data_IF_121358205487
#
_entry.id   IF_121358205487
#
_cell.length_a   1.000
_cell.length_b   1.000
_cell.length_c   1.000
_cell.angle_alpha   90.00
_cell.angle_beta   90.00
_cell.angle_gamma   90.00
#
_symmetry.space_group_name_H-M   'P 1'
#
loop_
_entity.id
_entity.type
_entity.pdbx_description
1 polymer ?
#
# COMPACT_ATOMS: atom_id res chain seq x y z
N UNK A 1 11.65 -12.02 -4.25
CA UNK A 1 10.61 -11.98 -5.35
C UNK A 1 10.27 -10.53 -5.40
N UNK A 2 9.31 -10.30 -6.51
CA UNK A 2 8.96 -9.15 -6.62
C UNK A 2 7.71 -9.35 -6.78
N UNK A 3 6.47 -8.20 -6.67
CA UNK A 3 5.36 -8.02 -7.32
C UNK A 3 4.97 -6.76 -7.40
N UNK A 4 3.94 -6.56 -8.05
CA UNK A 4 3.49 -5.16 -8.31
C UNK A 4 2.01 -5.55 -8.00
N UNK A 5 1.54 -4.20 -7.31
CA UNK A 5 0.62 -3.33 -7.31
C UNK A 5 0.03 -2.73 -8.14
N UNK A 6 -1.41 -2.95 -8.52
CA UNK A 6 -2.27 -1.57 -9.69
C UNK A 6 -3.47 -1.39 -8.77
N UNK A 7 -3.71 0.19 -8.97
CA UNK A 7 -4.60 0.89 -8.84
C UNK A 7 -4.96 2.03 -10.45
N UNK A 8 -6.27 1.75 -10.62
CA UNK A 8 -6.92 3.21 -10.96
C UNK A 8 -7.92 3.93 -10.82
N UNK A 9 -7.82 4.74 -10.97
CA UNK A 9 -9.01 5.82 -10.02
C UNK A 9 -8.16 6.87 -9.66
N UNK A 10 -8.76 7.98 -8.79
CA UNK A 10 -8.19 9.36 -8.29
C UNK A 10 -7.63 8.86 -7.53
N UNK A 11 -5.82 9.75 -7.86
CA UNK A 11 -4.84 9.93 -6.44
C UNK A 11 -5.21 11.42 -6.02
N UNK A 12 -5.29 11.64 -4.53
CA UNK A 12 -5.00 12.80 -4.32
C UNK A 12 -4.04 13.63 -4.34
N UNK A 13 -4.41 14.70 -4.85
CA UNK A 13 -3.32 16.24 -4.73
C UNK A 13 -3.92 17.45 -4.21
N UNK A 14 -2.85 18.29 -3.90
CA UNK A 14 -3.20 19.23 -3.30
C UNK A 14 -3.99 20.82 -3.53
N UNK A 15 -3.71 20.40 -4.79
CA UNK A 15 -4.91 21.48 -5.97
C UNK A 15 -6.11 20.94 -6.62
N UNK A 16 -5.95 19.86 -6.41
CA UNK A 16 -7.21 19.32 -6.81
C UNK A 16 -8.74 18.87 -5.86
N UNK A 17 -9.78 19.01 -5.93
CA UNK A 17 -11.11 18.67 -5.34
C UNK A 17 -10.65 17.34 -4.67
N UNK A 18 -9.77 16.44 -4.64
CA UNK A 18 -9.68 15.51 -3.72
C UNK A 18 -9.03 15.65 -2.64
N UNK A 19 -8.98 17.14 -2.03
CA UNK A 19 -8.67 17.13 -0.55
C UNK A 19 -10.02 17.09 0.45
N UNK A 20 -10.85 17.52 -0.24
CA UNK A 20 -11.85 17.32 0.45
C UNK A 20 -12.19 16.02 0.85
N UNK A 21 -12.15 14.86 -0.09
CA UNK A 21 -12.40 13.77 0.20
C UNK A 21 -11.07 12.76 0.24
N UNK A 22 -9.94 13.33 0.76
CA UNK A 22 -8.59 12.44 0.64
C UNK A 22 -8.83 11.30 1.30
N UNK A 23 -9.12 10.95 2.64
CA UNK A 23 -9.26 9.81 3.48
C UNK A 23 -10.42 8.79 2.75
N UNK A 24 -11.48 9.24 1.64
CA UNK A 24 -12.52 8.31 0.68
C UNK A 24 -11.57 7.60 -0.30
N UNK A 25 -10.30 9.15 -0.78
CA UNK A 25 -9.46 8.21 -2.06
C UNK A 25 -8.30 7.65 -1.51
N UNK A 26 -8.25 7.61 -0.67
CA UNK A 26 -6.90 7.02 0.15
C UNK A 26 -7.38 5.09 0.69
N UNK A 27 -9.11 5.14 1.13
CA UNK A 27 -9.38 3.85 1.51
C UNK A 27 -9.89 3.37 0.41
N UNK A 28 -10.25 4.20 -0.72
CA UNK A 28 -10.30 3.08 -2.31
C UNK A 28 -8.90 2.61 -3.27
N UNK A 29 -7.83 3.47 -2.32
CA UNK A 29 -6.52 2.40 -3.21
C UNK A 29 -6.10 1.15 -1.71
N UNK A 30 -6.57 1.16 -1.16
CA UNK A 30 -6.18 0.73 -0.09
C UNK A 30 -7.30 -0.81 0.23
N UNK A 31 -8.07 -0.54 -0.52
CA UNK A 31 -9.39 -1.60 -0.91
C UNK A 31 -8.42 -2.64 -2.17
N UNK A 32 -8.41 -1.45 -3.18
CA UNK A 32 -8.28 -2.30 -4.27
C UNK A 32 -6.90 -2.78 -4.35
N UNK A 33 -5.69 -2.70 -3.54
CA UNK A 33 -5.06 -3.45 -3.49
C UNK A 33 -4.72 -4.41 -2.92
N UNK A 34 -5.89 -4.22 -1.23
CA UNK A 34 -6.49 -5.24 -0.43
C UNK A 34 -7.01 -6.15 -1.34
N UNK A 35 -7.48 -6.34 -2.59
CA UNK A 35 -8.01 -7.32 -3.40
C UNK A 35 -7.30 -8.11 -3.69
N UNK A 36 -5.90 -7.16 -4.00
CA UNK A 36 -4.62 -8.12 -5.03
C UNK A 36 -4.15 -8.99 -3.92
N UNK A 37 -3.75 -8.56 -2.41
CA UNK A 37 -3.09 -9.13 -1.67
C UNK A 37 -3.77 -10.26 -0.91
N UNK A 38 -4.55 -10.23 -0.78
CA UNK A 38 -5.35 -11.19 -0.11
C UNK A 38 -5.60 -12.57 -1.50
N UNK A 39 -5.18 -12.54 -2.59
CA UNK A 39 -5.05 -13.73 -3.22
C UNK A 39 -3.25 -14.00 -2.93
N UNK A 40 -2.44 -13.72 -2.15
CA UNK A 40 -1.26 -13.93 -2.03
C UNK A 40 -1.08 -14.42 -0.22
N UNK A 41 -2.66 -14.34 0.20
CA UNK A 41 -2.39 -14.84 2.18
C UNK A 41 -2.69 -16.52 1.73
N UNK A 42 -1.51 -16.97 2.74
CA UNK A 42 -1.69 -18.50 2.68
C UNK A 42 -0.86 -19.35 1.69
N UNK A 43 -0.77 -18.13 0.76
CA UNK A 43 0.24 -18.95 -0.53
C UNK A 43 1.98 -18.30 -0.70
N UNK A 44 2.93 -19.47 -0.93
CA UNK A 44 4.10 -18.93 -1.29
C UNK A 44 4.63 -17.77 -1.33
N UNK A 45 5.57 -17.25 -0.88
CA UNK A 45 6.14 -17.37 -0.09
C UNK A 45 5.22 -16.75 1.32
N UNK A 46 4.13 -16.02 1.25
CA UNK A 46 3.52 -15.62 2.54
C UNK A 46 2.52 -16.98 3.50
N UNK A 47 2.89 -18.18 2.74
CA UNK A 47 2.01 -18.77 3.72
C UNK A 47 2.75 -19.52 5.07
N UNK A 48 3.93 -18.73 5.47
CA UNK A 48 4.17 -18.60 6.97
C UNK A 48 3.02 -17.51 7.83
N UNK A 49 3.06 -16.22 7.43
CA UNK A 49 1.83 -15.69 8.03
C UNK A 49 0.41 -16.31 8.60
N UNK A 50 0.39 -16.83 7.49
CA UNK A 50 -1.08 -17.47 7.94
C UNK A 50 -0.95 -18.65 9.09
N UNK A 51 0.40 -19.23 9.17
CA UNK A 51 0.57 -20.57 9.57
C UNK A 51 0.77 -19.74 11.23
N UNK A 52 1.88 -18.47 11.17
CA UNK A 52 1.19 -17.85 12.48
C UNK A 52 -0.10 -17.48 13.37
N UNK A 53 -0.92 -16.86 12.29
CA UNK A 53 -2.01 -16.64 13.11
C UNK A 53 -2.84 -17.80 13.22
N UNK A 54 -2.83 -18.78 12.07
CA UNK A 54 -3.91 -20.14 12.05
C UNK A 54 -3.32 -21.01 13.76
N UNK A 55 -1.84 -20.85 14.27
CA UNK A 55 -1.54 -21.47 15.65
C UNK A 55 -1.93 -20.05 16.69
N UNK A 56 -2.59 -19.31 17.05
CA UNK A 56 -3.00 -18.11 17.66
C UNK A 56 -1.60 -17.55 17.95
N UNK A 57 -0.71 -16.88 17.31
CA UNK A 57 0.66 -16.72 17.49
C UNK A 57 1.59 -17.34 18.59
N UNK A 58 0.96 -18.83 18.58
CA UNK A 58 1.71 -19.34 19.60
C UNK A 58 3.43 -19.60 19.47
N UNK A 59 4.25 -19.81 20.15
CA UNK A 59 5.37 -20.86 20.12
C UNK A 59 6.62 -19.10 19.96
N UNK A 60 6.21 -18.06 20.35
CA UNK A 60 7.21 -16.50 19.93
C UNK A 60 6.65 -16.23 18.44
N UNK A 61 6.16 -16.55 17.82
CA UNK A 61 5.49 -16.13 16.82
C UNK A 61 5.31 -14.59 16.43
N UNK A 62 5.36 -13.44 15.56
CA UNK A 62 4.98 -11.98 16.17
C UNK A 62 4.15 -11.75 15.75
N UNK A 63 2.60 -11.24 16.62
CA UNK A 63 1.61 -10.76 16.02
C UNK A 63 1.96 -9.36 15.15
N UNK A 64 1.51 -10.11 13.96
CA UNK A 64 1.42 -8.51 13.35
C UNK A 64 0.35 -8.19 12.95
N UNK A 65 -0.83 -8.42 13.31
CA UNK A 65 -2.15 -8.14 12.91
C UNK A 65 -2.64 -6.96 14.00
N UNK A 66 -3.09 -5.39 13.47
CA UNK A 66 -3.76 -4.73 13.60
C UNK A 66 -4.60 -4.04 13.66
N UNK A 67 -5.18 -3.77 15.06
CA UNK A 67 -6.55 -3.10 14.95
C UNK A 67 -6.94 -2.14 14.94
N UNK A 68 -8.10 -1.63 14.22
CA UNK A 68 -8.26 0.26 14.26
C UNK A 68 -9.95 -0.07 13.61
N UNK A 69 -10.35 0.66 14.32
CA UNK A 69 -11.75 0.87 14.39
C UNK A 69 -12.85 -0.49 14.13
N UNK A 70 -12.21 -1.45 14.88
CA UNK A 70 -12.72 -2.66 14.86
C UNK A 70 -12.65 -3.95 13.92
N UNK A 71 -12.13 -3.03 12.91
CA UNK A 71 -11.62 -3.74 11.80
C UNK A 71 -9.99 -4.20 12.03
N UNK A 72 -9.45 -6.07 11.05
CA UNK A 72 -8.23 -6.43 11.75
C UNK A 72 -7.39 -6.13 10.21
N UNK A 73 -6.23 -5.50 10.55
CA UNK A 73 -5.41 -5.55 9.73
C UNK A 73 -4.55 -6.17 9.17
N UNK A 74 -4.28 -7.03 8.29
CA UNK A 74 -3.26 -7.89 8.04
C UNK A 74 -1.92 -7.47 7.27
N UNK A 75 -1.06 -6.86 8.03
CA UNK A 75 -0.16 -6.32 6.66
C UNK A 75 1.29 -7.60 6.56
N UNK A 76 2.04 -7.78 5.48
CA UNK A 76 2.18 -8.67 4.44
C UNK A 76 4.06 -8.67 4.64
N UNK A 77 4.21 -7.07 5.11
CA UNK A 77 5.54 -6.33 5.66
C UNK A 77 5.40 -5.81 6.81
N UNK A 78 6.48 -6.41 7.91
CA UNK A 78 6.74 -5.50 8.86
C UNK A 78 7.57 -5.57 9.59
N UNK A 79 8.44 -4.73 9.41
CA UNK A 79 9.82 -4.19 9.80
C UNK A 79 10.00 -4.42 11.72
N UNK A 80 8.94 -4.00 12.90
CA UNK A 80 9.48 -4.61 13.69
C UNK A 80 8.96 -6.09 14.43
N UNK A 81 7.90 -6.31 13.22
CA UNK A 81 7.24 -7.28 13.84
C UNK A 81 7.75 -8.74 13.20
N UNK A 82 7.74 -8.65 11.75
CA UNK A 82 8.28 -9.18 10.69
C UNK A 82 9.91 -9.90 10.29
N UNK A 83 10.22 -8.26 10.24
CA UNK A 83 12.10 -8.18 9.76
C UNK A 83 12.44 -8.11 8.90
N UNK A 84 11.47 -7.79 7.75
CA UNK A 84 11.81 -7.82 6.32
C UNK A 84 10.71 -6.27 6.51
N UNK A 85 11.86 -5.43 5.63
CA UNK A 85 11.26 -4.15 4.91
C UNK A 85 10.81 -4.10 3.30
N UNK A 86 10.40 -3.13 2.81
CA UNK A 86 10.61 -3.13 1.12
C UNK A 86 10.66 -2.10 0.92
N UNK A 87 11.55 -2.22 -0.11
CA UNK A 87 11.77 -1.06 -1.52
C UNK A 87 10.59 -0.63 -2.98
N UNK A 88 10.21 -0.09 -2.63
CA UNK A 88 9.32 0.87 -3.59
C UNK A 88 9.35 1.32 -5.02
N UNK A 89 9.21 1.01 -5.96
CA UNK A 89 9.56 2.09 -7.36
C UNK A 89 7.72 2.01 -7.84
N UNK A 90 7.47 3.35 -7.38
CA UNK A 90 5.99 3.99 -7.85
C UNK A 90 6.35 4.58 -9.10
N UNK A 91 5.47 4.00 -10.18
CA UNK A 91 5.15 4.70 -11.41
C UNK A 91 3.80 5.37 -11.30
N UNK A 92 3.07 6.60 -11.47
CA UNK A 92 1.93 7.26 -11.38
C UNK A 92 2.10 7.66 -12.82
N UNK A 93 0.95 7.19 -13.53
CA UNK A 93 0.11 7.41 -14.77
C UNK A 93 -1.02 8.87 -14.88
N UNK A 94 -0.58 9.76 -14.88
CA UNK A 94 -1.57 10.57 -14.69
C UNK A 94 -2.06 11.56 -15.79
N UNK A 95 -3.00 11.90 -16.42
CA UNK A 95 -3.92 12.55 -17.55
C UNK A 95 -3.20 14.07 -16.90
N UNK A 96 -2.58 14.40 -18.47
CA UNK A 96 -1.94 15.87 -18.55
C UNK A 96 -3.03 16.50 -18.33
N UNK A 97 -3.07 17.75 -17.96
CA UNK A 97 -4.09 18.82 -18.18
C UNK A 97 -3.77 19.54 -19.52
N UNK A 98 -4.39 18.81 -20.84
CA UNK A 98 -4.24 19.78 -21.81
C UNK A 98 -4.24 21.24 -22.03
N UNK A 99 -3.23 21.95 -22.34
CA UNK A 99 -2.63 22.80 -22.49
C UNK A 99 -2.18 23.89 -21.61
N UNK A 100 -1.54 23.71 -20.25
CA UNK A 100 0.07 23.97 -19.73
C UNK A 100 0.88 24.01 -20.05
N UNK A 101 1.86 23.83 -19.65
CA UNK A 101 3.31 23.36 -18.99
C UNK A 101 3.09 24.01 -17.37
N UNK A 102 1.94 23.35 -16.31
CA UNK A 102 2.33 23.18 -15.34
C UNK A 102 3.04 21.76 -14.72
N UNK A 103 4.41 22.20 -15.07
CA UNK A 103 5.38 21.68 -14.03
C UNK A 103 4.36 20.71 -12.86
N UNK A 104 4.42 19.47 -12.90
CA UNK A 104 3.92 18.86 -11.71
C UNK A 104 4.74 19.26 -11.00
N UNK A 105 4.26 20.30 -9.90
CA UNK A 105 5.02 21.31 -8.75
C UNK A 105 5.51 19.84 -8.03
N UNK A 106 6.81 19.67 -7.45
CA UNK A 106 7.59 18.94 -6.75
C UNK A 106 6.47 18.85 -5.77
N UNK A 107 5.78 19.51 -4.85
CA UNK A 107 4.83 19.37 -4.13
C UNK A 107 3.59 18.91 -4.22
N UNK A 108 3.10 18.93 -5.56
CA UNK A 108 1.82 17.69 -5.96
C UNK A 108 2.12 16.19 -5.99
N UNK A 109 3.46 16.16 -6.82
CA UNK A 109 3.76 14.58 -6.62
C UNK A 109 3.88 13.83 -5.37
N UNK A 110 5.19 14.64 -4.46
CA UNK A 110 4.79 14.35 -3.33
C UNK A 110 3.92 13.88 -2.54
N UNK A 111 2.74 14.98 -2.57
CA UNK A 111 1.73 14.44 -2.16
C UNK A 111 0.61 13.23 -2.26
N UNK A 112 0.83 13.04 -3.93
CA UNK A 112 0.35 11.88 -4.47
C UNK A 112 0.88 10.54 -4.14
N UNK A 113 1.93 10.65 -4.16
CA UNK A 113 2.96 10.00 -3.49
C UNK A 113 2.82 9.44 -2.13
N UNK A 114 2.58 10.28 -1.18
CA UNK A 114 2.49 9.95 0.35
C UNK A 114 0.55 9.68 0.83
N UNK A 115 0.03 10.03 -0.09
CA UNK A 115 -1.27 9.36 0.04
C UNK A 115 -1.45 7.97 -0.66
N UNK A 116 -0.27 7.61 -1.84
CA UNK A 116 -0.20 5.97 -2.30
C UNK A 116 0.22 5.23 -1.34
N UNK A 117 1.35 5.72 -0.50
CA UNK A 117 2.09 4.88 0.98
C UNK A 117 0.96 4.75 1.71
N UNK A 118 0.48 6.21 2.02
CA UNK A 118 -0.82 6.08 3.31
C UNK A 118 -1.90 4.97 3.20
N UNK A 119 -1.88 4.45 1.87
CA UNK A 119 -2.80 3.25 0.99
C UNK A 119 -2.30 1.83 1.47
N UNK A 120 -1.00 2.13 1.58
CA UNK A 120 -0.64 0.72 1.82
C UNK A 120 -0.05 0.13 3.34
N UNK A 121 -0.62 0.97 4.08
CA UNK A 121 -0.19 0.25 5.91
C UNK A 121 -1.51 0.60 6.30
N UNK A 122 -2.13 0.40 7.18
CA UNK A 122 -3.24 0.12 8.25
C UNK A 122 -3.10 2.01 8.35
N UNK A 123 -4.62 2.62 8.71
CA UNK A 123 -4.76 4.15 9.15
C UNK A 123 -4.06 3.75 10.45
N UNK A 124 -3.29 4.93 11.09
CA UNK A 124 -3.03 5.09 12.29
C UNK A 124 -4.10 5.72 13.31
N UNK A 125 -5.36 6.51 12.59
CA UNK A 125 -6.94 6.83 13.62
C UNK A 125 -7.98 5.86 12.79
N UNK A 126 -9.22 6.03 13.48
CA UNK A 126 -10.00 5.60 12.78
C UNK A 126 -10.82 6.57 12.33
N UNK A 127 -10.13 6.72 11.01
CA UNK A 127 -10.58 7.82 10.34
C UNK A 127 -11.30 7.00 9.11
N UNK A 128 -11.71 5.76 9.11
CA UNK A 128 -12.22 4.81 8.36
C UNK A 128 -13.16 5.49 7.45
N UNK A 129 -13.59 5.33 5.78
CA UNK A 129 -14.35 5.77 5.11
C UNK A 129 -14.71 5.05 4.36
N UNK A 130 -16.15 5.17 4.02
CA UNK A 130 -17.17 4.16 3.35
C UNK A 130 -16.94 2.82 3.49
N UNK A 131 -16.63 2.12 2.61
CA UNK A 131 -16.55 0.48 2.19
C UNK A 131 -15.94 -0.09 2.75
N UNK A 132 -14.72 0.48 3.58
CA UNK A 132 -13.60 -0.42 4.63
C UNK A 132 -14.44 -0.43 5.56
N UNK A 133 -15.39 -0.13 6.28
CA UNK A 133 -16.38 -0.05 7.46
C UNK A 133 -16.96 -1.92 7.34
N UNK A 134 -17.24 -2.05 6.16
CA UNK A 134 -18.22 -3.22 5.60
C UNK A 134 -17.43 -4.36 5.62
N UNK A 135 -16.13 -4.24 5.89
CA UNK A 135 -15.31 -5.25 6.05
C UNK A 135 -14.86 -5.27 7.53
N UNK A 136 -14.71 -7.11 8.18
CA UNK A 136 -13.88 -7.22 9.42
C UNK A 136 -12.71 -7.56 9.13
N UNK A 137 -11.86 -7.51 7.88
CA UNK A 137 -10.41 -8.01 7.75
C UNK A 137 -9.62 -7.40 6.40
N UNK A 138 -8.61 -6.52 6.56
CA UNK A 138 -8.11 -6.04 5.14
C UNK A 138 -6.72 -6.35 4.61
N UNK A 139 -5.95 -6.72 3.89
CA UNK A 139 -4.82 -6.82 4.03
C UNK A 139 -4.13 -5.60 3.29
N UNK A 140 -2.92 -5.29 4.25
CA UNK A 140 -1.96 -4.12 3.97
C UNK A 140 -0.75 -4.75 2.91
N UNK A 141 -0.03 -3.96 2.40
CA UNK A 141 1.30 -4.16 1.79
C UNK A 141 2.59 -4.59 3.47
N UNK A 142 2.18 -3.35 3.99
CA UNK A 142 2.97 -3.37 5.65
C UNK A 142 1.92 -2.79 6.17
N UNK A 143 2.91 -2.85 7.38
CA UNK A 143 2.71 -2.72 8.93
C UNK A 143 2.48 -1.00 8.87
N UNK A 144 3.30 -0.61 9.25
CA UNK A 144 3.74 0.92 9.12
C UNK A 144 4.63 1.57 7.88
N UNK A 145 4.53 2.97 7.73
CA UNK A 145 5.77 3.59 6.94
C UNK A 145 7.15 3.51 7.16
N UNK A 146 7.20 3.12 8.41
CA UNK A 146 8.73 3.13 8.61
C UNK A 146 9.61 1.87 8.13
N UNK A 147 8.29 0.56 7.59
CA UNK A 147 8.83 -0.16 6.76
C UNK A 147 9.75 -0.18 4.96
N UNK A 148 9.24 1.25 4.88
CA UNK A 148 9.34 1.78 3.63
C UNK A 148 11.48 1.83 3.68
N UNK A 149 12.23 1.10 3.40
CA UNK A 149 13.56 1.24 3.31
C UNK A 149 14.44 1.93 1.67
N UNK A 150 13.70 1.95 0.51
CA UNK A 150 14.09 2.78 -0.66
C UNK A 150 12.88 3.06 -1.21
N UNK A 151 12.59 4.47 -1.56
CA UNK A 151 11.79 4.67 -2.74
C UNK A 151 12.07 5.31 -3.76
N UNK A 152 11.28 5.09 -4.90
CA UNK A 152 11.68 5.77 -6.07
C UNK A 152 10.32 6.22 -6.55
N UNK A 153 10.07 7.33 -7.24
CA UNK A 153 8.30 7.64 -7.99
C UNK A 153 9.07 8.21 -9.12
N UNK A 154 8.15 7.86 -10.25
CA UNK A 154 8.73 8.66 -11.49
C UNK A 154 6.65 8.80 -12.02
N UNK A 155 6.60 9.83 -12.69
CA UNK A 155 5.45 10.47 -13.01
C UNK A 155 5.44 10.51 -14.71
N UNK A 156 4.16 9.77 -15.72
CA UNK A 156 4.17 9.93 -16.57
C UNK A 156 2.95 10.28 -17.29
N UNK A 157 2.65 10.63 -18.89
CA UNK A 157 1.19 10.87 -19.14
C UNK A 157 0.61 9.27 -18.95
N UNK A 158 -0.96 9.47 -18.72
CA UNK A 158 -1.73 8.54 -18.66
C UNK A 158 -2.29 8.96 -19.92
N UNK A 159 -1.68 8.86 -21.29
CA UNK A 159 -2.45 9.00 -22.93
C UNK A 159 -4.17 8.25 -23.27
N UNK A 160 -4.20 6.33 -22.42
CA UNK A 160 -5.49 6.11 -22.46
C UNK A 160 -6.41 6.45 -21.82
N UNK A 161 -6.26 7.62 -20.78
CA UNK A 161 -7.55 8.42 -20.17
C UNK A 161 -7.44 9.54 -20.58
N UNK A 162 -8.61 10.52 -20.52
CA UNK A 162 -9.07 11.78 -21.13
C UNK A 162 -9.51 12.51 -19.95
N UNK A 163 -9.60 11.33 -19.22
CA UNK A 163 -9.74 12.10 -17.63
C UNK A 163 -8.87 12.76 -17.11
N UNK A 164 -8.29 14.12 -16.17
CA UNK A 164 -7.35 14.19 -15.75
C UNK A 164 -6.99 13.93 -14.29
N UNK A 165 -8.64 13.92 -13.24
CA UNK A 165 -8.20 12.79 -11.96
C UNK A 165 -8.11 11.73 -12.23
N UNK A 166 -8.51 11.01 -13.21
CA UNK A 166 -7.91 9.57 -13.36
C UNK A 166 -6.36 9.04 -13.58
N UNK A 167 -6.01 8.52 -12.74
CA UNK A 167 -4.72 7.99 -12.79
C UNK A 167 -4.30 6.47 -12.49
N UNK A 168 -3.07 6.16 -13.16
CA UNK A 168 -3.10 4.63 -12.76
C UNK A 168 -1.44 4.50 -12.35
N UNK A 169 -1.90 3.85 -10.89
CA UNK A 169 -0.64 3.73 -10.46
C UNK A 169 -0.14 2.46 -10.61
N UNK A 170 1.30 2.15 -10.87
CA UNK A 170 1.95 0.92 -10.54
C UNK A 170 2.80 0.97 -9.33
N UNK A 171 2.90 -0.18 -8.41
CA UNK A 171 3.60 -0.23 -7.37
C UNK A 171 4.69 -1.23 -7.15
N UNK A 172 5.69 -1.27 -7.92
CA UNK A 172 6.23 -2.58 -8.00
C UNK A 172 7.37 -2.61 -6.44
N UNK A 173 6.87 -3.38 -5.83
CA UNK A 173 7.13 -4.17 -4.30
C UNK A 173 8.60 -4.97 -4.43
N UNK A 174 9.65 -4.85 -3.90
CA UNK A 174 10.82 -6.22 -3.31
C UNK A 174 10.68 -5.80 -1.74
N UNK A 175 11.05 -7.47 -1.39
CA UNK A 175 11.47 -7.01 0.05
C UNK A 175 12.98 -7.27 -0.05
N UNK A 176 13.36 -6.05 1.53
CA UNK A 176 14.36 -5.69 1.54
C UNK A 176 14.58 -6.72 3.52
N UNK A 177 14.73 -7.98 3.26
CA UNK A 177 15.19 -8.59 4.67
C UNK A 177 16.39 -7.90 5.29
N UNK A 178 15.89 -7.31 6.59
CA UNK A 178 16.81 -6.45 7.68
C UNK A 178 17.17 -7.58 8.36
N UNK A 179 16.31 -8.38 9.36
CA UNK A 179 16.48 -9.26 9.92
C UNK A 179 15.93 -10.91 9.54
N UNK A 180 17.09 -11.61 8.92
CA UNK A 180 16.65 -13.12 8.61
C UNK A 180 16.60 -13.95 9.49
N UNK A 181 15.29 -14.48 9.79
CA UNK A 181 15.22 -15.72 10.31
C UNK A 181 14.53 -16.95 10.03
N UNK A 182 14.82 -17.95 10.05
CA UNK A 182 14.50 -19.28 9.18
C UNK A 182 12.81 -19.56 9.01
N UNK A 183 12.41 -18.41 9.67
CA UNK A 183 10.69 -18.58 9.58
C UNK A 183 10.61 -17.54 8.47
N UNK A 184 11.22 -16.68 8.04
CA UNK A 184 11.10 -15.56 7.18
C UNK A 184 11.64 -15.45 5.68
N UNK A 185 12.63 -16.26 5.69
CA UNK A 185 13.78 -16.45 4.80
C UNK A 185 13.13 -16.63 3.70
N UNK A 186 11.67 -17.56 2.94
CA UNK A 186 10.98 -17.82 2.46
C UNK A 186 10.67 -16.28 1.76
N UNK A 187 10.11 -15.10 2.30
CA UNK A 187 9.64 -13.99 2.10
C UNK A 187 10.87 -13.01 1.52
N UNK A 188 12.41 -13.30 1.94
CA UNK A 188 13.37 -12.52 1.64
C UNK A 188 14.11 -12.90 0.27
N UNK A 189 13.61 -13.98 0.02
CA UNK A 189 14.14 -14.90 -1.74
C UNK A 189 13.22 -14.25 -2.59
#
# INVERSE_FOLDING_TARGET
MKITLTYRGVVPSAHSGGGKNKSAHISNMRLAFHEQLKRLWGQPPFGVLKKWEDTGFEANAPNFIKAVGGIKYVPFFDLPKIGIAVSLDITLLSGEPNNAPQLISKGDLDNRIKSIIDALHPPQKDNLSGSEKELNRIYCLMGDDEAVKELTATTRPFLASENHDDAFVLVEVRPVPIEVTQSNIEMSL
#
